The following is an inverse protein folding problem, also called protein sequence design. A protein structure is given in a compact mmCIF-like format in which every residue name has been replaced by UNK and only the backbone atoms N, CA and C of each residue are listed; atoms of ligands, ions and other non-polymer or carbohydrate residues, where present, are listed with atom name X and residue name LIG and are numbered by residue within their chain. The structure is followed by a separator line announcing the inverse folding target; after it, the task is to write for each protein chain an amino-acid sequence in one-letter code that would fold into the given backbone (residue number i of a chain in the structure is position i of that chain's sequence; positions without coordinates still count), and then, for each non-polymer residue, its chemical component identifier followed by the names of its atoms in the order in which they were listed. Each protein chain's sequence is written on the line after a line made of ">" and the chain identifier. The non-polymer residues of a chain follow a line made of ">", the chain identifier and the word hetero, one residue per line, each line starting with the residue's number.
data_IF_533990376949
#
_entry.id   IF_533990376949
#
_cell.length_a   1.000
_cell.length_b   1.000
_cell.length_c   1.000
_cell.angle_alpha   90.00
_cell.angle_beta   90.00
_cell.angle_gamma   90.00
#
_symmetry.space_group_name_H-M   'P 1'
#
loop_
_entity.id
_entity.type
_entity.pdbx_description
1 polymer ?
#
# COMPACT_ATOMS: atom_id res chain seq x y z
N UNK A 1 -19.17 -4.71 9.31
CA UNK A 1 -18.13 -5.33 9.68
C UNK A 1 -17.21 -4.15 10.58
N UNK A 2 -17.31 -4.15 12.06
CA UNK A 2 -16.36 -3.22 12.58
C UNK A 2 -14.71 -3.11 11.93
N UNK A 3 -14.03 -2.38 11.57
CA UNK A 3 -12.32 -2.70 11.26
C UNK A 3 -11.70 -3.40 12.09
N UNK A 4 -11.22 -4.24 11.64
CA UNK A 4 -10.11 -4.90 12.72
C UNK A 4 -9.07 -4.15 13.02
N UNK A 5 -8.63 -3.35 11.84
CA UNK A 5 -7.20 -2.23 12.58
C UNK A 5 -7.92 -1.36 13.33
N UNK A 6 -7.50 -1.14 14.97
CA UNK A 6 -7.73 0.03 15.73
C UNK A 6 -7.51 1.22 15.19
N UNK A 7 -6.47 1.50 14.26
CA UNK A 7 -6.32 2.75 13.83
C UNK A 7 -7.42 3.06 12.64
N UNK A 8 -8.18 2.13 12.19
CA UNK A 8 -9.39 2.39 11.08
C UNK A 8 -10.77 3.06 11.58
N UNK A 9 -10.29 2.49 13.20
CA UNK A 9 -12.15 2.91 13.78
C UNK A 9 -12.02 4.30 14.15
N UNK A 10 -10.90 4.81 14.54
CA UNK A 10 -10.60 6.65 14.97
C UNK A 10 -11.63 7.35 13.94
N UNK A 11 -11.86 8.63 14.30
CA UNK A 11 -12.22 9.58 13.11
C UNK A 11 -11.28 10.40 12.28
N UNK A 12 -11.59 9.69 11.37
CA UNK A 12 -10.72 10.36 10.16
C UNK A 12 -9.58 11.61 10.23
N UNK A 13 -9.84 12.69 10.86
CA UNK A 13 -8.97 13.88 11.15
C UNK A 13 -7.88 13.30 12.24
N UNK A 14 -8.10 12.11 12.94
CA UNK A 14 -7.24 11.99 13.80
C UNK A 14 -6.60 10.68 12.93
N UNK A 15 -7.02 9.88 12.49
CA UNK A 15 -6.27 9.15 11.45
C UNK A 15 -5.31 9.81 10.15
N UNK A 16 -5.58 10.48 9.76
CA UNK A 16 -5.02 11.82 8.88
C UNK A 16 -3.57 11.85 9.70
N UNK A 17 -3.32 12.68 10.90
CA UNK A 17 -2.65 13.35 11.77
C UNK A 17 -1.73 12.29 12.13
N UNK A 18 -2.36 11.01 12.65
CA UNK A 18 -1.37 9.84 12.49
C UNK A 18 -0.27 9.34 11.15
N UNK A 19 -0.75 9.31 10.20
CA UNK A 19 -0.67 8.91 8.70
C UNK A 19 0.38 10.60 7.80
N UNK A 20 0.19 11.25 8.30
CA UNK A 20 1.05 12.53 8.09
C UNK A 20 2.81 12.44 8.89
N UNK A 21 2.58 11.53 9.71
CA UNK A 21 3.59 10.85 10.20
C UNK A 21 4.57 9.92 9.70
N UNK A 22 3.90 9.63 8.84
CA UNK A 22 4.60 8.39 7.82
C UNK A 22 5.46 8.58 7.07
N UNK A 23 6.27 8.12 6.67
CA UNK A 23 6.84 7.77 5.21
C UNK A 23 6.62 8.15 3.89
N UNK A 24 6.39 8.47 3.03
CA UNK A 24 5.56 7.92 1.95
C UNK A 24 5.67 6.77 1.49
N UNK A 25 7.06 5.89 1.98
CA UNK A 25 6.55 4.59 1.55
C UNK A 25 5.24 3.77 2.91
N UNK A 26 5.80 4.30 3.82
CA UNK A 26 5.03 3.58 4.61
C UNK A 26 3.14 3.66 4.08
N UNK A 27 3.01 5.13 3.85
CA UNK A 27 1.58 5.24 3.57
C UNK A 27 1.61 4.97 1.79
N UNK A 28 2.83 4.53 1.05
CA UNK A 28 2.11 3.37 -0.16
C UNK A 28 1.85 1.88 0.14
N UNK A 29 2.45 1.61 1.28
CA UNK A 29 2.16 0.33 1.57
C UNK A 29 0.88 0.55 2.42
N UNK A 30 0.70 1.32 3.22
CA UNK A 30 -1.06 1.05 3.79
C UNK A 30 -1.90 1.33 3.13
N UNK A 31 -1.82 2.10 1.79
CA UNK A 31 -2.73 2.35 0.75
C UNK A 31 -3.21 0.80 0.24
N UNK A 32 -2.27 0.15 0.36
CA UNK A 32 -2.87 -1.64 -0.53
C UNK A 32 -3.31 -2.50 0.42
N UNK A 33 -3.52 -2.19 1.77
CA UNK A 33 -4.24 -3.38 2.73
C UNK A 33 -5.53 -3.26 2.69
N UNK A 34 -6.56 -2.29 2.16
CA UNK A 34 -7.84 -2.68 1.51
C UNK A 34 -8.27 -1.28 1.00
N UNK A 35 -9.66 -1.13 0.10
CA UNK A 35 -10.45 -0.15 -0.51
C UNK A 35 -9.95 1.18 0.77
N UNK A 36 -10.21 0.81 1.53
CA UNK A 36 -10.36 1.76 2.95
C UNK A 36 -9.30 2.34 2.73
N UNK A 37 -8.61 1.80 3.07
CA UNK A 37 -6.98 2.60 3.59
C UNK A 37 -6.68 3.16 2.09
N UNK A 38 -6.96 2.50 0.76
CA UNK A 38 -6.80 3.46 -0.24
C UNK A 38 -7.62 4.35 -0.83
N UNK A 39 -8.96 4.45 -0.02
CA UNK A 39 -9.71 5.60 -0.46
C UNK A 39 -9.03 7.02 0.64
N UNK A 40 -9.03 6.33 2.06
CA UNK A 40 -8.44 7.52 2.76
C UNK A 40 -6.83 8.17 1.98
N UNK A 41 -6.04 7.33 1.48
CA UNK A 41 -4.64 7.64 0.31
C UNK A 41 -4.82 8.69 -0.30
N UNK A 42 -6.60 8.88 -0.97
CA UNK A 42 -6.47 9.78 -2.13
C UNK A 42 -6.23 11.14 -1.49
N UNK A 43 -6.57 11.38 0.02
CA UNK A 43 -7.04 12.53 0.63
C UNK A 43 -5.37 13.51 0.94
N UNK A 44 -4.36 11.92 0.68
CA UNK A 44 -2.96 12.80 0.69
C UNK A 44 -2.46 13.12 -0.33
N UNK A 45 -3.16 13.27 -1.21
CA UNK A 45 -2.60 13.46 -3.04
C UNK A 45 -1.52 12.63 -3.36
N UNK A 46 -1.37 11.63 -3.13
CA UNK A 46 -0.31 10.13 -3.39
C UNK A 46 -1.08 9.95 -5.00
N UNK A 47 -0.55 10.78 -5.98
CA UNK A 47 -0.83 10.56 -7.42
C UNK A 47 0.37 9.97 -8.34
N UNK A 48 0.36 8.35 -8.20
CA UNK A 48 1.32 7.64 -8.75
C UNK A 48 1.73 8.66 -10.56
N UNK A 49 2.90 8.78 -10.67
CA UNK A 49 3.06 9.15 -11.70
C UNK A 49 3.70 8.04 -13.18
N UNK A 50 3.99 6.97 -12.76
CA UNK A 50 3.62 6.10 -13.49
C UNK A 50 3.90 4.16 -12.80
N UNK A 51 3.07 3.43 -13.48
CA UNK A 51 2.89 2.01 -13.23
C UNK A 51 3.35 1.28 -14.24
N UNK A 52 4.76 0.73 -13.58
CA UNK A 52 5.10 -0.76 -14.12
C UNK A 52 4.69 -2.08 -13.66
N UNK A 53 4.17 -3.09 -14.44
CA UNK A 53 3.86 -4.35 -13.46
C UNK A 53 4.51 -5.36 -14.82
N UNK A 54 5.45 -5.78 -14.19
CA UNK A 54 5.61 -6.84 -14.94
C UNK A 54 5.19 -8.70 -14.22
N UNK A 55 4.70 -8.88 -15.41
CA UNK A 55 4.16 -10.51 -14.87
C UNK A 55 5.22 -11.35 -15.57
N UNK A 56 6.06 -12.31 -14.94
CA UNK A 56 6.97 -13.26 -15.34
C UNK A 56 7.16 -14.70 -14.61
N UNK A 57 8.03 -15.14 -13.82
CA UNK A 57 8.36 -15.93 -13.43
C UNK A 57 7.64 -15.53 -11.31
N UNK A 58 7.71 -14.32 -11.60
CA UNK A 58 6.82 -13.32 -10.40
C UNK A 58 6.39 -12.35 -10.67
N UNK A 59 5.19 -11.74 -9.84
CA UNK A 59 4.97 -10.34 -10.47
C UNK A 59 5.28 -9.22 -9.74
N UNK A 60 6.02 -8.40 -10.09
CA UNK A 60 6.95 -7.22 -10.05
C UNK A 60 5.85 -5.77 -10.54
N UNK A 61 5.84 -5.48 -9.06
CA UNK A 61 5.19 -3.74 -9.18
C UNK A 61 5.98 -2.82 -8.77
N UNK A 62 6.30 -2.28 -9.74
CA UNK A 62 7.16 -0.50 -9.99
C UNK A 62 6.34 0.54 -9.86
N UNK A 63 6.27 1.58 -8.59
CA UNK A 63 5.20 2.32 -8.58
C UNK A 63 5.69 3.79 -8.58
N UNK A 64 6.32 4.55 -9.43
CA UNK A 64 6.66 5.80 -9.70
C UNK A 64 5.82 6.76 -9.34
N UNK A 65 6.29 7.96 -7.65
CA UNK A 65 5.81 8.74 -7.31
C UNK A 65 6.47 9.96 -7.05
N UNK A 66 6.82 11.28 -7.31
CA UNK A 66 7.55 12.60 -7.18
C UNK A 66 8.80 12.07 -7.75
N UNK A 67 9.20 11.31 -8.45
CA UNK A 67 10.56 10.94 -8.65
C UNK A 67 11.46 9.54 -7.47
N UNK A 68 9.99 8.93 -6.83
CA UNK A 68 10.55 7.62 -6.00
C UNK A 68 9.87 6.56 -6.46
N UNK A 69 10.83 5.55 -6.49
CA UNK A 69 10.44 4.26 -7.20
C UNK A 69 10.12 2.94 -5.55
N UNK A 70 8.92 2.58 -6.29
CA UNK A 70 8.07 1.45 -4.87
C UNK A 70 8.04 0.83 -5.55
N UNK A 71 9.25 -0.58 -5.50
CA UNK A 71 9.05 -2.39 -5.78
C UNK A 71 8.37 -2.91 -5.02
N UNK A 72 7.39 -3.41 -5.38
CA UNK A 72 6.85 -5.17 -4.46
C UNK A 72 7.35 -6.11 -5.53
N UNK A 73 7.15 -7.05 -5.08
CA UNK A 73 7.30 -8.28 -5.65
C UNK A 73 6.84 -9.69 -5.17
N UNK A 74 5.61 -9.95 -5.49
CA UNK A 74 5.29 -11.07 -5.39
C UNK A 74 5.22 -12.45 -5.93
N UNK A 75 6.00 -13.56 -4.93
CA UNK A 75 6.53 -14.59 -5.34
C UNK A 75 4.83 -15.47 -5.43
N UNK A 76 5.22 -16.79 -6.11
CA UNK A 76 4.01 -17.32 -6.19
C UNK A 76 4.93 -19.06 -5.28
N UNK A 77 4.80 -18.97 -4.10
CA UNK A 77 5.72 -19.68 -3.47
C UNK A 77 5.06 -21.22 -3.19
N UNK A 78 5.30 -22.06 -4.50
CA UNK A 78 5.10 -23.14 -4.36
C UNK A 78 5.49 -24.13 -3.64
N UNK A 79 6.92 -23.50 -2.74
CA UNK A 79 7.55 -24.48 -1.72
C UNK A 79 6.81 -25.17 -0.73
N UNK A 80 5.43 -25.24 -0.43
CA UNK A 80 4.63 -26.17 1.12
C UNK A 80 4.13 -26.84 1.27
N UNK A 81 4.55 -27.79 0.41
CA UNK A 81 4.10 -29.51 0.70
C UNK A 81 4.79 -30.71 0.40
N UNK A 82 6.42 -30.54 1.06
CA UNK A 82 7.02 -31.45 1.47
C UNK A 82 6.25 -32.53 2.81
N UNK A 83 5.45 -33.29 2.57
CA UNK A 83 5.53 -33.85 3.96
C UNK A 83 5.35 -35.32 3.86
#
# INVERSE_FOLDING_TARGET
>A
MEPTFPLLRLPENVIIKVLENLSLRQLFEFSLISTKTKNLMASFRLRADYVDIQICRMIRLDVYFGGYLFNLTIYNDVQSIQN
#
